data_IF_962949735032
#
_entry.id   IF_962949735032
#
_cell.length_a   1.000
_cell.length_b   1.000
_cell.length_c   1.000
_cell.angle_alpha   90.00
_cell.angle_beta   90.00
_cell.angle_gamma   90.00
#
_symmetry.space_group_name_H-M   'P 1'
#
loop_
_entity.id
_entity.type
_entity.pdbx_description
1 polymer ?
#
# COMPACT_ATOMS: atom_id res chain seq x y z
N UNK A 1 3.41 5.91 -20.86
CA UNK A 1 3.65 6.95 -19.22
C UNK A 1 2.54 7.60 -19.54
N UNK A 2 1.38 7.59 -18.41
CA UNK A 2 0.28 8.38 -18.27
C UNK A 2 0.54 9.92 -18.47
N UNK A 3 -0.03 10.38 -19.37
CA UNK A 3 0.92 12.39 -18.99
C UNK A 3 -0.26 12.78 -18.27
N UNK A 4 -1.83 12.72 -18.33
CA UNK A 4 -2.79 13.94 -18.00
C UNK A 4 -3.89 12.78 -17.17
N UNK A 5 -4.75 13.48 -15.71
CA UNK A 5 -5.67 13.02 -15.25
C UNK A 5 -7.13 12.53 -16.20
N UNK A 6 -7.06 13.28 -17.26
CA UNK A 6 -8.10 13.07 -18.40
C UNK A 6 -7.45 11.48 -18.94
N UNK A 7 -6.46 11.34 -19.34
CA UNK A 7 -6.10 10.08 -19.87
C UNK A 7 -6.19 8.65 -18.56
N UNK A 8 -5.87 9.27 -17.83
CA UNK A 8 -6.12 7.97 -16.93
C UNK A 8 -7.61 7.54 -16.71
N UNK A 9 -8.86 8.67 -16.57
CA UNK A 9 -9.62 8.71 -16.19
C UNK A 9 -10.54 7.61 -17.49
N UNK A 10 -10.26 8.09 -18.78
CA UNK A 10 -10.60 7.77 -20.05
C UNK A 10 -9.80 5.97 -20.17
N UNK A 11 -8.89 5.64 -19.42
CA UNK A 11 -8.35 4.00 -19.46
C UNK A 11 -9.04 3.49 -18.32
N UNK A 12 -9.57 4.17 -17.24
CA UNK A 12 -10.54 3.68 -15.82
C UNK A 12 -11.60 3.44 -16.39
N UNK A 13 -12.26 4.16 -17.37
CA UNK A 13 -13.35 3.83 -17.67
C UNK A 13 -13.51 3.03 -19.05
N UNK A 14 -12.39 2.77 -19.68
CA UNK A 14 -12.52 1.68 -20.97
C UNK A 14 -12.04 0.05 -20.85
N UNK A 15 -11.71 0.06 -19.79
CA UNK A 15 -11.37 -1.31 -18.84
C UNK A 15 -11.04 -2.43 -19.67
N UNK A 16 -10.73 -2.32 -20.66
CA UNK A 16 -10.12 -2.97 -22.18
C UNK A 16 -8.63 -3.64 -20.90
N UNK A 17 -7.99 -5.13 -21.50
CA UNK A 17 -6.68 -5.37 -21.15
C UNK A 17 -5.83 -4.81 -21.15
N UNK A 18 -5.88 -3.44 -22.39
CA UNK A 18 -4.56 -2.82 -22.49
C UNK A 18 -4.66 -1.63 -21.31
N UNK A 19 -5.86 -0.91 -21.38
CA UNK A 19 -6.38 0.10 -20.42
C UNK A 19 -5.70 -0.83 -19.04
N UNK A 20 -5.83 -1.45 -18.38
CA UNK A 20 -5.58 -2.25 -17.49
C UNK A 20 -3.87 -2.57 -16.98
N UNK A 21 -3.31 -2.92 -18.10
CA UNK A 21 -2.34 -2.85 -18.43
C UNK A 21 -1.46 -2.02 -18.01
N UNK A 22 -1.68 -0.53 -18.90
CA UNK A 22 -1.30 0.66 -18.68
C UNK A 22 -1.44 1.34 -17.28
N UNK A 23 -2.83 0.88 -16.58
CA UNK A 23 -3.05 1.23 -15.26
C UNK A 23 -1.82 0.52 -14.18
N UNK A 24 -2.00 -0.50 -14.72
CA UNK A 24 -0.82 -1.30 -13.71
C UNK A 24 0.67 -1.13 -13.83
N UNK A 25 1.25 -0.83 -15.21
CA UNK A 25 2.51 -0.69 -15.22
C UNK A 25 2.82 1.08 -15.62
N UNK A 26 2.27 1.78 -16.49
CA UNK A 26 2.86 2.76 -16.67
C UNK A 26 3.11 3.85 -15.12
N UNK A 27 4.14 4.67 -15.41
CA UNK A 27 4.09 5.85 -14.83
C UNK A 27 3.16 7.13 -14.93
N UNK A 28 3.18 7.89 -14.40
CA UNK A 28 2.56 9.21 -14.11
C UNK A 28 3.38 10.07 -13.05
N UNK A 29 3.33 11.65 -12.90
CA UNK A 29 3.20 12.40 -12.08
C UNK A 29 2.02 12.06 -10.84
N UNK A 30 2.94 12.46 -10.11
CA UNK A 30 1.91 12.22 -8.57
C UNK A 30 0.50 12.99 -8.82
N UNK A 31 0.76 14.26 -9.29
CA UNK A 31 -0.30 14.92 -9.48
C UNK A 31 -1.58 14.24 -10.28
N UNK A 32 -1.31 13.93 -10.99
CA UNK A 32 -2.28 12.74 -12.10
C UNK A 32 -3.09 12.11 -11.48
N UNK A 33 -2.42 11.21 -10.27
CA UNK A 33 -2.27 10.69 -9.75
C UNK A 33 -3.88 10.47 -8.85
N UNK A 34 -2.89 11.83 -7.95
CA UNK A 34 -3.89 12.54 -7.00
C UNK A 34 -5.17 13.52 -7.60
N UNK A 35 -5.27 14.09 -8.83
CA UNK A 35 -6.74 14.25 -9.23
C UNK A 35 -7.56 13.58 -9.72
N UNK A 36 -6.83 12.36 -9.74
CA UNK A 36 -7.75 10.91 -10.16
C UNK A 36 -8.62 10.56 -8.46
N UNK A 37 -7.50 10.15 -8.03
CA UNK A 37 -8.07 9.98 -6.69
C UNK A 37 -9.18 10.65 -6.14
N UNK A 38 -9.45 12.37 -6.07
CA UNK A 38 -10.09 12.95 -5.94
C UNK A 38 -11.22 13.34 -6.76
N UNK A 39 -11.06 12.94 -7.98
CA UNK A 39 -11.80 13.06 -9.00
C UNK A 39 -12.88 11.74 -9.01
N UNK A 40 -12.30 10.73 -8.94
CA UNK A 40 -13.06 9.43 -8.91
C UNK A 40 -12.43 8.53 -7.66
N UNK A 41 -13.24 8.39 -6.64
CA UNK A 41 -12.21 7.72 -5.17
C UNK A 41 -12.60 6.28 -5.58
N UNK A 42 -13.38 6.20 -6.47
CA UNK A 42 -14.40 4.73 -6.72
C UNK A 42 -12.89 3.73 -6.83
N UNK A 43 -12.10 4.31 -7.63
CA UNK A 43 -11.36 3.52 -8.49
C UNK A 43 -9.77 3.85 -7.92
N UNK A 44 -9.59 4.20 -6.45
CA UNK A 44 -8.71 3.79 -5.38
C UNK A 44 -8.20 2.46 -5.38
N UNK A 45 -9.00 1.26 -6.06
CA UNK A 45 -8.40 0.01 -5.62
C UNK A 45 -7.57 -0.13 -7.26
N UNK A 46 -8.24 0.11 -8.11
CA UNK A 46 -7.28 -0.22 -9.63
C UNK A 46 -6.18 0.59 -9.57
N UNK A 47 -6.26 2.19 -8.74
CA UNK A 47 -5.33 2.45 -8.74
C UNK A 47 -4.08 1.86 -7.86
N UNK A 48 -4.32 1.95 -6.59
CA UNK A 48 -3.76 0.88 -5.64
C UNK A 48 -2.97 -0.55 -6.17
N UNK A 49 -3.21 -0.90 -7.32
CA UNK A 49 -2.64 -2.08 -7.72
C UNK A 49 -1.25 -1.75 -8.99
N UNK A 50 -1.34 -0.14 -9.13
CA UNK A 50 -0.20 -0.01 -10.18
C UNK A 50 0.95 0.04 -9.51
N UNK A 51 2.08 -0.82 -9.88
CA UNK A 51 3.53 -1.30 -9.72
C UNK A 51 4.42 0.35 -9.29
N UNK A 52 4.19 1.51 -9.63
CA UNK A 52 5.18 2.49 -9.84
C UNK A 52 4.64 3.93 -9.55
N UNK A 53 3.40 3.67 -8.18
CA UNK A 53 2.94 5.04 -7.36
C UNK A 53 4.14 5.78 -6.77
N UNK A 54 3.95 6.91 -6.91
CA UNK A 54 4.96 7.52 -6.58
C UNK A 54 4.49 7.38 -4.71
N UNK A 55 5.58 7.66 -3.50
CA UNK A 55 5.01 7.89 -2.32
C UNK A 55 3.88 8.88 -1.67
N UNK A 56 3.99 9.98 -2.32
CA UNK A 56 2.96 10.77 -1.79
C UNK A 56 1.86 10.20 -2.27
N UNK A 57 1.41 9.29 -3.03
CA UNK A 57 0.41 8.70 -3.40
C UNK A 57 0.04 7.75 -2.46
N UNK A 58 1.03 6.66 -2.67
CA UNK A 58 0.71 5.72 -1.28
C UNK A 58 0.28 6.05 -0.16
N UNK A 59 0.83 7.37 0.20
CA UNK A 59 0.35 8.21 1.91
C UNK A 59 -0.77 8.13 1.50
N UNK A 60 -1.69 8.65 0.66
CA UNK A 60 -3.15 8.69 0.22
C UNK A 60 -4.06 7.64 0.29
N UNK A 61 -3.31 6.73 -0.10
CA UNK A 61 -4.07 5.37 -0.43
C UNK A 61 -4.31 4.26 0.75
N UNK A 62 -2.99 4.75 1.68
CA UNK A 62 -3.04 4.42 3.12
C UNK A 62 -3.94 4.60 4.02
N UNK A 63 -4.98 5.71 3.56
CA UNK A 63 -5.84 6.20 4.29
C UNK A 63 -6.68 5.93 4.16
N UNK A 64 -7.12 5.40 3.23
CA UNK A 64 -8.41 5.01 2.01
C UNK A 64 -8.88 4.19 3.34
N UNK A 65 -10.83 4.21 3.02
CA UNK A 65 -11.63 3.34 4.14
C UNK A 65 -11.68 2.10 3.95
N UNK A 66 -11.40 1.60 2.29
CA UNK A 66 -11.35 0.03 1.82
C UNK A 66 -9.78 -0.88 2.41
N UNK A 67 -10.29 -1.34 2.96
CA UNK A 67 -9.03 -2.08 3.30
C UNK A 67 -8.25 -3.10 2.39
N UNK A 68 -9.19 -3.24 1.59
CA UNK A 68 -8.02 -4.41 0.47
C UNK A 68 -7.55 -2.78 -0.32
N UNK A 69 -7.37 -1.50 -0.75
CA UNK A 69 -6.95 -0.49 -1.19
C UNK A 69 -5.81 -0.53 -0.15
N UNK A 70 -5.62 -0.49 1.28
CA UNK A 70 -4.54 -0.04 2.13
C UNK A 70 -3.82 -1.58 2.47
N UNK A 71 -4.31 -2.19 2.07
CA UNK A 71 -3.31 -3.68 1.80
C UNK A 71 -2.54 -3.72 0.94
N UNK A 72 -2.99 -3.20 -0.37
CA UNK A 72 -2.69 -3.08 -1.41
C UNK A 72 -1.13 -2.28 -1.33
N UNK A 73 -0.98 -1.17 -0.34
CA UNK A 73 -0.25 -0.35 -0.13
C UNK A 73 0.92 -1.06 0.97
N UNK A 74 0.34 -2.12 1.26
CA UNK A 74 1.36 -2.57 2.36
C UNK A 74 2.00 -3.33 1.43
N UNK A 75 1.70 -4.35 0.41
CA UNK A 75 2.27 -5.35 -0.58
C UNK A 75 3.56 -4.73 -1.80
N UNK A 76 3.70 -3.21 -1.13
CA UNK A 76 4.29 -2.54 -2.20
C UNK A 76 5.71 -2.30 -1.47
N UNK A 77 6.87 -3.77 -2.21
CA UNK A 77 8.11 -3.73 -2.28
C UNK A 77 9.06 -2.56 -1.49
N UNK A 78 9.06 -1.26 -1.99
CA UNK A 78 9.53 0.05 -1.48
C UNK A 78 8.38 0.85 -0.76
N UNK A 79 8.11 -0.13 0.19
CA UNK A 79 7.44 1.27 1.18
C UNK A 79 8.22 1.79 2.52
N UNK A 80 8.06 2.81 2.61
CA UNK A 80 8.60 3.78 3.69
C UNK A 80 8.33 2.68 5.20
N UNK A 81 9.21 2.91 6.04
CA UNK A 81 9.11 2.30 7.68
C UNK A 81 8.26 3.53 8.14
N UNK A 82 7.83 4.53 7.99
CA UNK A 82 6.87 5.71 8.87
C UNK A 82 5.83 5.03 8.35
N UNK A 83 5.59 4.53 6.83
CA UNK A 83 4.22 4.46 6.75
C UNK A 83 3.74 2.99 7.04
N UNK A 84 5.04 1.87 7.14
CA UNK A 84 4.21 0.79 7.97
C UNK A 84 4.72 0.57 9.23
N UNK A 85 4.66 1.91 10.16
CA UNK A 85 4.71 2.42 11.09
C UNK A 85 3.44 2.73 11.64
N UNK A 86 2.48 3.32 10.89
CA UNK A 86 1.42 3.83 10.72
C UNK A 86 0.32 2.72 10.55
N UNK A 87 0.61 1.87 9.20
CA UNK A 87 -0.36 0.97 9.00
C UNK A 87 -0.69 -0.31 10.33
N UNK A 88 0.83 -0.19 11.09
CA UNK A 88 0.91 -1.33 11.98
C UNK A 88 -0.03 -1.02 13.59
N UNK A 89 -0.70 0.07 13.25
CA UNK A 89 -2.14 0.56 13.92
C UNK A 89 -3.51 0.05 12.91
N UNK A 90 -3.19 -0.54 11.91
CA UNK A 90 -4.74 -0.38 11.14
C UNK A 90 -5.83 -1.04 12.24
N UNK A 91 -6.81 -1.15 11.86
CA UNK A 91 -8.39 -1.40 12.31
C UNK A 91 -7.93 -3.30 11.80
N UNK A 92 -7.57 -3.44 10.51
CA UNK A 92 -7.55 -4.84 10.02
C UNK A 92 -6.33 -5.65 10.40
N UNK A 93 -6.66 -6.56 10.74
CA UNK A 93 -5.63 -7.65 11.39
C UNK A 93 -4.52 -8.22 10.41
N UNK A 94 -5.06 -8.41 8.80
CA UNK A 94 -4.47 -8.94 8.27
C UNK A 94 -3.63 -7.58 7.35
N UNK A 95 -3.89 -6.23 8.06
CA UNK A 95 -3.34 -5.23 7.22
C UNK A 95 -1.68 -5.48 8.13
N UNK A 96 -2.17 -5.54 9.17
CA UNK A 96 -0.68 -5.27 10.66
C UNK A 96 -0.17 -6.65 10.39
N UNK A 97 -0.69 -7.85 10.20
CA UNK A 97 -0.06 -9.04 9.83
C UNK A 97 0.96 -8.70 8.73
N UNK A 98 0.48 -8.29 7.50
CA UNK A 98 1.20 -7.83 6.58
C UNK A 98 2.41 -7.26 6.83
N UNK A 99 2.15 -5.99 7.72
CA UNK A 99 2.97 -4.82 8.26
C UNK A 99 4.13 -5.96 9.02
N UNK A 100 3.26 -6.65 9.83
CA UNK A 100 4.85 -7.67 10.58
C UNK A 100 5.84 -8.43 9.46
N UNK A 101 5.30 -8.93 8.67
CA UNK A 101 6.01 -9.54 7.13
C UNK A 101 6.84 -9.22 6.87
N UNK A 102 6.30 -7.62 6.42
CA UNK A 102 7.66 -6.51 5.16
C UNK A 102 8.38 -6.57 6.06
N UNK A 103 9.25 -6.60 4.65
CA UNK A 103 10.96 -7.15 4.90
C UNK A 103 11.45 -5.26 5.90
N UNK A 104 10.74 -4.41 5.07
CA UNK A 104 11.47 -3.00 5.63
C UNK A 104 10.55 -2.62 6.85
N UNK A 105 9.57 -3.56 7.31
CA UNK A 105 8.68 -2.46 9.03
C UNK A 105 10.73 -2.97 9.59
N UNK A 106 10.44 -1.75 10.44
CA UNK A 106 10.94 -0.83 11.30
C UNK A 106 11.15 -2.24 12.89
N UNK A 107 12.13 -2.15 13.47
CA UNK A 107 12.11 -3.01 14.82
C UNK A 107 11.72 -2.69 15.91
N UNK A 108 11.26 -0.89 15.77
CA UNK A 108 10.80 -0.70 17.21
C UNK A 108 8.97 -0.80 16.87
N UNK A 109 8.30 -0.82 14.98
CA UNK A 109 7.04 -1.38 14.84
C UNK A 109 7.04 -2.96 14.94
N UNK A 110 8.04 -3.69 14.87
CA UNK A 110 7.46 -5.24 15.37
C UNK A 110 7.87 -5.46 16.73
N UNK A 111 8.15 -4.67 17.20
CA UNK A 111 8.28 -4.63 18.98
C UNK A 111 6.82 -4.18 19.45
N UNK A 112 5.87 -3.22 18.62
CA UNK A 112 5.02 -3.39 18.83
C UNK A 112 4.11 -4.10 18.72
N UNK A 113 3.94 -4.52 17.24
CA UNK A 113 3.39 -6.06 17.27
C UNK A 113 3.35 -7.02 17.76
N UNK A 114 4.85 -7.18 18.34
CA UNK A 114 4.92 -8.22 19.15
C UNK A 114 3.21 -8.54 20.32
N UNK A 115 2.97 -7.04 20.72
CA UNK A 115 1.81 -7.01 21.50
C UNK A 115 0.67 -6.85 20.84
N UNK A 116 0.21 -7.10 20.25
CA UNK A 116 -0.73 -7.49 19.17
C UNK A 116 -1.83 -8.15 19.94
N UNK A 117 -2.80 -7.55 19.79
CA UNK A 117 -4.28 -8.17 19.89
C UNK A 117 -4.29 -10.04 19.28
N UNK A 118 -4.16 -10.19 18.01
CA UNK A 118 -3.79 -11.04 17.43
C UNK A 118 -2.94 -11.56 17.51
N UNK A 119 -2.81 -13.19 17.86
CA UNK A 119 -2.04 -14.38 17.91
C UNK A 119 -1.20 -14.42 16.47
N UNK A 120 -1.57 -14.48 15.34
CA UNK A 120 -0.68 -14.56 13.78
C UNK A 120 0.26 -13.05 13.94
N UNK A 121 -0.22 -12.13 14.61
CA UNK A 121 0.48 -10.86 14.30
C UNK A 121 1.54 -10.92 15.33
N UNK A 122 1.34 -11.36 16.57
CA UNK A 122 2.22 -10.97 17.54
C UNK A 122 3.79 -12.57 17.15
N UNK A 123 3.42 -13.52 16.42
CA UNK A 123 3.67 -14.66 16.48
C UNK A 123 4.91 -13.88 15.34
N UNK A 124 3.92 -13.83 14.15
CA UNK A 124 4.42 -13.11 12.89
C UNK A 124 6.09 -11.96 12.97
N UNK A 125 5.56 -11.08 14.48
CA UNK A 125 6.47 -9.97 15.15
C UNK A 125 8.02 -10.64 15.53
N UNK A 126 7.53 -11.27 16.28
CA UNK A 126 8.11 -11.96 17.30
C UNK A 126 9.77 -12.84 16.23
N UNK A 127 8.49 -14.10 15.54
CA UNK A 127 9.63 -14.03 14.37
C UNK A 127 11.14 -13.21 13.77
N UNK A 128 10.29 -12.55 13.26
CA UNK A 128 10.95 -11.08 12.70
C UNK A 128 12.16 -10.19 13.72
N UNK A 129 11.25 -10.52 14.55
CA UNK A 129 12.45 -9.58 15.69
C UNK A 129 13.79 -10.91 16.12
N UNK A 130 13.49 -12.07 16.38
CA UNK A 130 14.90 -13.39 16.39
C UNK A 130 15.28 -13.01 15.34
N UNK A 131 14.91 -13.26 14.08
CA UNK A 131 15.97 -13.05 12.69
C UNK A 131 16.68 -12.18 12.46
N UNK A 132 16.41 -11.21 12.83
CA UNK A 132 17.03 -9.64 13.02
C UNK A 132 18.13 -9.40 13.88
N UNK A 133 18.01 -10.19 15.40
CA UNK A 133 18.91 -10.31 16.44
C UNK A 133 19.87 -11.42 16.21
N UNK A 134 19.79 -12.09 15.37
CA UNK A 134 20.73 -12.93 14.46
C UNK A 134 21.86 -12.51 13.53
N UNK A 135 21.54 -11.52 12.66
CA UNK A 135 22.43 -10.86 11.94
C UNK A 135 23.55 -10.02 12.20
#
# INVERSE_FOLDING_TARGET
MIATATELLGLLADESPESVRRIRHDTAPAEVWLEVLQRAPEHADTVALNKALPLTVLRVLAKSEDSRVRFAVVQKKRLSSDLLTQLATDPDEGIRLAVAEHRNTAQSTLRTLATDSWDRVRDAAERRLEDKSGS
#
